data_IF_412561840374
#
_entry.id   IF_412561840374
#
_cell.length_a   1.000
_cell.length_b   1.000
_cell.length_c   1.000
_cell.angle_alpha   90.00
_cell.angle_beta   90.00
_cell.angle_gamma   90.00
#
_symmetry.space_group_name_H-M   'P 1'
#
loop_
_entity.id
_entity.type
_entity.pdbx_description
1 polymer ?
#
# COMPACT_ATOMS: atom_id res chain seq x y z
N UNK A 1 -9.21 0.93 -8.59
CA UNK A 1 -8.46 2.28 -8.14
C UNK A 1 -7.31 2.78 -8.75
N UNK A 2 -7.37 3.73 -9.06
CA UNK A 2 -5.42 4.54 -9.54
C UNK A 2 -4.20 3.44 -8.52
N UNK A 3 -4.46 3.31 -7.74
CA UNK A 3 -3.22 2.69 -7.29
C UNK A 3 -3.23 1.11 -7.37
N UNK A 4 -3.99 0.44 -7.81
CA UNK A 4 -3.99 -0.78 -8.47
C UNK A 4 -3.93 -0.69 -9.82
N UNK A 5 -4.36 0.13 -10.88
CA UNK A 5 -3.63 0.14 -11.91
C UNK A 5 -1.77 0.70 -11.77
N UNK A 6 -1.29 1.27 -11.46
CA UNK A 6 0.08 1.69 -11.13
C UNK A 6 0.89 0.86 -10.50
N UNK A 7 0.34 -0.01 -9.56
CA UNK A 7 1.11 -1.33 -8.86
C UNK A 7 1.27 -2.28 -10.11
N UNK A 8 -0.19 -2.17 -11.40
CA UNK A 8 -0.28 -3.50 -12.62
C UNK A 8 0.73 -3.06 -13.53
N UNK A 9 1.08 -1.51 -13.68
CA UNK A 9 1.72 -1.39 -14.52
C UNK A 9 3.36 -1.20 -14.35
N UNK A 10 3.83 -0.59 -12.99
CA UNK A 10 5.08 -1.02 -12.39
C UNK A 10 6.07 -2.62 -12.86
N UNK A 11 4.74 -3.39 -12.09
CA UNK A 11 4.68 -4.73 -12.40
C UNK A 11 4.92 -5.45 -14.15
N UNK A 12 4.45 -4.58 -15.13
CA UNK A 12 4.72 -4.62 -16.39
C UNK A 12 5.63 -4.04 -16.62
N UNK A 13 6.35 -3.09 -16.32
CA UNK A 13 7.41 -1.71 -16.70
C UNK A 13 8.78 -2.92 -16.20
N UNK A 14 8.73 -3.65 -14.79
CA UNK A 14 9.81 -4.48 -14.52
C UNK A 14 9.80 -5.62 -15.47
N UNK A 15 8.90 -6.42 -15.80
CA UNK A 15 8.63 -7.79 -16.77
C UNK A 15 9.82 -7.02 -18.20
N UNK A 16 9.61 -5.91 -18.76
CA UNK A 16 9.76 -5.22 -19.66
C UNK A 16 11.70 -4.84 -19.38
N UNK A 17 11.99 -4.36 -18.27
CA UNK A 17 12.95 -3.85 -17.95
C UNK A 17 14.09 -5.79 -18.13
N UNK A 18 13.47 -6.42 -17.28
CA UNK A 18 14.14 -7.71 -17.67
C UNK A 18 14.44 -8.48 -18.77
N UNK A 19 13.67 -8.39 -19.83
CA UNK A 19 13.44 -8.99 -20.87
C UNK A 19 14.38 -7.59 -21.96
N UNK A 20 14.56 -6.45 -21.85
CA UNK A 20 15.60 -5.47 -21.88
C UNK A 20 17.04 -5.99 -21.55
N UNK A 21 16.91 -6.03 -20.46
CA UNK A 21 18.40 -6.72 -19.83
C UNK A 21 18.95 -7.97 -20.26
N UNK A 22 18.25 -8.99 -20.66
CA UNK A 22 18.43 -10.21 -21.41
C UNK A 22 18.87 -9.97 -22.71
N UNK A 23 18.15 -8.97 -23.63
CA UNK A 23 18.31 -8.97 -24.74
C UNK A 23 19.44 -7.98 -25.07
N UNK A 24 20.05 -7.01 -24.08
CA UNK A 24 20.88 -6.70 -24.30
C UNK A 24 22.69 -7.53 -23.67
N UNK A 25 21.93 -8.26 -22.68
CA UNK A 25 22.98 -9.31 -22.42
C UNK A 25 23.50 -10.08 -23.71
N UNK A 26 22.74 -10.68 -24.17
CA UNK A 26 22.46 -11.65 -25.44
C UNK A 26 23.37 -10.79 -26.64
N UNK A 27 23.09 -9.30 -26.99
CA UNK A 27 23.84 -9.11 -27.60
C UNK A 27 25.64 -9.01 -27.66
N UNK A 28 25.15 -8.35 -26.22
CA UNK A 28 26.83 -8.37 -25.56
C UNK A 28 27.92 -9.45 -25.88
N UNK A 29 27.35 -10.65 -25.46
CA UNK A 29 27.74 -11.69 -25.13
C UNK A 29 28.30 -12.23 -26.51
N UNK A 30 27.09 -12.11 -27.83
CA UNK A 30 27.75 -12.25 -29.56
C UNK A 30 28.30 -11.20 -29.89
N UNK A 31 28.78 -10.22 -29.06
CA UNK A 31 29.97 -9.14 -29.39
C UNK A 31 31.31 -9.68 -28.92
N UNK A 32 31.17 -10.01 -27.75
CA UNK A 32 32.60 -11.17 -27.05
C UNK A 32 32.71 -11.74 -27.70
N UNK A 33 32.19 -12.95 -27.95
CA UNK A 33 32.68 -14.14 -28.77
C UNK A 33 32.85 -13.87 -30.36
N UNK A 34 32.59 -12.55 -31.08
CA UNK A 34 33.28 -12.63 -31.87
C UNK A 34 34.06 -11.50 -32.01
N UNK A 35 35.03 -11.31 -31.07
CA UNK A 35 36.06 -10.38 -30.50
C UNK A 35 37.28 -11.46 -30.36
N UNK A 36 37.98 -11.45 -31.29
CA UNK A 36 39.22 -12.32 -31.38
C UNK A 36 40.05 -11.38 -30.11
N UNK A 37 40.67 -12.54 -29.24
CA UNK A 37 41.68 -12.22 -28.59
C UNK A 37 42.26 -11.25 -28.66
N UNK A 38 42.90 -11.20 -29.49
CA UNK A 38 44.54 -10.62 -30.20
C UNK A 38 44.03 -9.52 -30.75
N UNK A 39 42.45 -8.99 -30.94
CA UNK A 39 42.16 -7.62 -31.51
C UNK A 39 42.31 -6.50 -30.28
N UNK A 40 42.79 -5.28 -30.81
CA UNK A 40 43.09 -3.96 -29.67
C UNK A 40 41.44 -3.77 -29.19
N UNK A 41 42.07 -3.89 -27.42
CA UNK A 41 40.64 -4.01 -26.74
C UNK A 41 39.94 -5.14 -26.22
N UNK A 42 40.40 -6.35 -26.35
CA UNK A 42 39.27 -7.16 -26.48
C UNK A 42 39.23 -6.85 -24.40
N UNK A 43 40.19 -6.60 -23.25
CA UNK A 43 40.19 -6.68 -22.31
C UNK A 43 38.97 -6.00 -21.65
N UNK A 44 38.94 -4.50 -21.66
CA UNK A 44 38.63 -3.71 -22.40
C UNK A 44 36.54 -3.97 -23.05
N UNK A 45 36.59 -4.34 -24.26
CA UNK A 45 35.05 -4.62 -24.31
C UNK A 45 34.64 -6.48 -23.50
N UNK A 46 35.35 -6.96 -22.78
CA UNK A 46 35.09 -7.96 -21.74
C UNK A 46 34.39 -7.14 -20.47
N UNK A 47 35.24 -6.54 -20.21
CA UNK A 47 35.25 -5.53 -18.87
C UNK A 47 33.80 -4.80 -18.69
N UNK A 48 33.43 -4.09 -19.86
CA UNK A 48 31.91 -3.68 -20.38
C UNK A 48 31.17 -4.11 -20.05
N UNK A 49 31.06 -5.55 -20.88
CA UNK A 49 30.22 -6.58 -20.70
C UNK A 49 29.71 -6.98 -19.94
N UNK A 50 30.87 -6.77 -18.76
CA UNK A 50 30.13 -7.50 -17.20
C UNK A 50 29.84 -6.38 -16.14
N UNK A 51 30.80 -5.21 -16.75
CA UNK A 51 30.04 -3.64 -15.99
C UNK A 51 28.37 -3.45 -16.50
N UNK A 52 27.93 -3.78 -17.72
CA UNK A 52 26.76 -3.46 -17.65
C UNK A 52 26.03 -4.35 -17.33
N UNK A 53 26.39 -5.90 -17.32
CA UNK A 53 25.38 -6.85 -16.33
C UNK A 53 25.25 -6.26 -15.17
N UNK A 54 26.02 -5.97 -14.20
CA UNK A 54 25.91 -5.67 -12.94
C UNK A 54 25.39 -4.46 -12.88
N UNK A 55 25.47 -3.47 -13.65
CA UNK A 55 24.40 -2.24 -13.85
C UNK A 55 23.10 -2.61 -13.66
N UNK A 56 22.68 -3.10 -14.80
CA UNK A 56 21.34 -3.96 -15.29
C UNK A 56 20.72 -4.46 -14.15
N UNK A 57 21.65 -5.47 -13.01
CA UNK A 57 21.20 -6.06 -12.17
C UNK A 57 20.55 -5.12 -10.69
N UNK A 58 21.44 -4.32 -10.42
CA UNK A 58 21.46 -3.07 -10.06
C UNK A 58 20.29 -2.57 -10.04
N UNK A 59 20.43 -1.80 -11.29
CA UNK A 59 18.69 -1.34 -11.83
C UNK A 59 17.78 -1.67 -11.29
N UNK A 60 17.49 -2.92 -11.46
CA UNK A 60 16.13 -3.95 -11.47
C UNK A 60 15.79 -4.27 -10.19
N UNK A 61 17.10 -4.77 -9.48
CA UNK A 61 16.86 -4.72 -7.84
C UNK A 61 16.65 -3.66 -7.08
N UNK A 62 17.24 -2.43 -7.48
CA UNK A 62 16.44 -0.85 -6.84
C UNK A 62 15.27 -0.89 -7.56
N UNK A 63 14.83 -1.25 -8.61
CA UNK A 63 12.75 -0.92 -8.81
C UNK A 63 12.71 -1.93 -8.03
N UNK A 64 12.56 -3.11 -7.74
CA UNK A 64 11.71 -4.09 -6.98
C UNK A 64 12.04 -3.72 -5.51
N UNK A 65 12.81 -3.26 -4.86
CA UNK A 65 13.04 -3.18 -3.51
C UNK A 65 12.37 -1.72 -3.20
N UNK A 66 12.87 -1.00 -4.31
CA UNK A 66 12.24 0.85 -3.75
C UNK A 66 10.98 1.25 -3.99
N UNK A 67 10.36 0.46 -4.97
CA UNK A 67 9.16 0.72 -5.77
C UNK A 67 8.32 -0.30 -5.66
N UNK A 68 8.63 -1.50 -5.86
CA UNK A 68 7.63 -2.96 -6.15
C UNK A 68 7.31 -3.01 -4.89
N UNK A 69 8.44 -3.61 -3.74
CA UNK A 69 7.94 -3.53 -2.54
C UNK A 69 6.90 -2.67 -1.79
N UNK A 70 7.42 -1.17 -1.80
CA UNK A 70 6.91 -0.28 -1.04
C UNK A 70 5.60 0.09 -1.63
N UNK A 71 4.86 -0.01 -2.46
CA UNK A 71 3.97 -0.25 -3.53
C UNK A 71 2.64 -1.48 -2.93
N UNK A 72 3.63 -2.47 -2.94
CA UNK A 72 2.59 -3.73 -2.44
C UNK A 72 2.78 -3.87 -1.30
N UNK A 73 3.33 -3.30 -0.08
CA UNK A 73 2.85 -2.95 1.23
C UNK A 73 1.80 -1.64 1.33
N UNK A 74 2.28 -0.71 0.59
CA UNK A 74 1.17 0.51 0.73
C UNK A 74 -0.51 0.01 0.17
N UNK A 75 -0.15 -0.96 -0.75
CA UNK A 75 -1.70 -1.34 -1.26
C UNK A 75 -2.69 -2.61 -0.82
N UNK A 76 -1.63 -3.04 0.22
CA UNK A 76 -1.59 -4.35 1.07
C UNK A 76 -2.54 -4.03 2.29
N UNK A 77 -2.46 -2.36 2.58
CA UNK A 77 -3.13 -1.74 3.73
C UNK A 77 -4.78 -1.64 3.59
N UNK A 78 -5.12 -1.66 2.26
CA UNK A 78 -6.70 -1.33 1.76
C UNK A 78 -8.03 -2.13 2.39
N UNK A 79 -7.45 -3.83 2.18
CA UNK A 79 -8.46 -4.30 2.43
C UNK A 79 -8.63 -4.40 4.31
N UNK A 80 -7.74 -4.51 4.87
CA UNK A 80 -8.03 -4.14 6.46
C UNK A 80 -8.90 -3.29 6.76
N UNK A 81 -8.10 -1.97 6.35
CA UNK A 81 -8.87 -0.63 6.55
C UNK A 81 -10.49 -0.18 5.62
N UNK A 82 -10.43 -0.66 4.52
CA UNK A 82 -12.05 -0.91 3.97
C UNK A 82 -13.15 -1.60 5.18
N UNK A 83 -11.86 -2.89 5.84
CA UNK A 83 -13.24 -3.77 6.58
C UNK A 83 -13.97 -2.71 7.93
N UNK A 84 -12.88 -2.54 8.28
CA UNK A 84 -12.62 -1.67 9.39
C UNK A 84 -13.46 -0.19 9.23
N UNK A 85 -13.33 0.57 7.97
CA UNK A 85 -14.37 1.59 7.82
C UNK A 85 -15.53 0.47 7.88
N UNK A 86 -16.31 -0.43 7.12
CA UNK A 86 -17.08 -0.81 6.93
C UNK A 86 -18.03 -1.73 7.98
N UNK A 87 -17.05 -1.96 9.45
CA UNK A 87 -17.35 -1.90 10.67
C UNK A 87 -17.36 -1.47 11.53
N UNK A 88 -17.19 0.24 11.38
CA UNK A 88 -17.49 1.74 11.76
C UNK A 88 -18.97 2.15 12.07
N UNK A 89 -19.08 2.06 9.92
CA UNK A 89 -20.65 2.45 9.27
C UNK A 89 -21.14 1.33 10.04
N UNK A 90 -21.33 -0.16 10.21
CA UNK A 90 -22.16 -0.73 10.79
C UNK A 90 -22.88 0.03 12.09
N UNK A 91 -21.42 0.23 12.51
CA UNK A 91 -21.66 0.22 14.29
C UNK A 91 -21.79 1.51 14.63
N UNK A 92 -21.88 2.64 13.69
CA UNK A 92 -22.61 4.06 13.61
C UNK A 92 -24.13 3.71 13.68
N UNK A 93 -24.66 3.07 12.89
CA UNK A 93 -26.23 2.79 12.52
C UNK A 93 -26.40 2.20 14.26
N UNK A 94 -25.69 0.97 14.83
CA UNK A 94 -26.47 0.81 15.88
C UNK A 94 -26.36 1.38 16.85
N UNK A 95 -25.46 2.27 17.48
CA UNK A 95 -25.47 3.45 18.29
C UNK A 95 -26.16 4.47 17.83
N UNK A 96 -26.32 4.80 16.69
CA UNK A 96 -27.98 5.63 16.34
C UNK A 96 -29.24 5.14 17.09
N UNK A 97 -29.38 4.33 16.72
CA UNK A 97 -30.39 2.91 16.96
C UNK A 97 -30.56 3.15 18.66
N UNK A 98 -29.48 2.69 19.04
CA UNK A 98 -29.87 2.31 20.61
C UNK A 98 -30.03 4.31 21.43
N UNK A 99 -29.13 5.12 20.99
CA UNK A 99 -30.00 6.48 21.47
C UNK A 99 -30.85 7.01 20.95
N UNK A 100 -31.62 6.67 19.77
CA UNK A 100 -33.23 6.66 19.87
C UNK A 100 -34.09 5.96 20.59
N UNK A 101 -33.57 4.62 21.02
CA UNK A 101 -34.45 4.20 21.99
C UNK A 101 -34.13 4.55 23.52
N UNK A 102 -33.67 4.99 23.64
CA UNK A 102 -33.36 5.49 25.07
C UNK A 102 -34.31 6.27 25.55
N UNK A 103 -34.56 7.74 24.91
CA UNK A 103 -35.46 8.66 25.34
C UNK A 103 -36.69 8.02 25.12
N UNK A 104 -37.27 6.79 24.33
CA UNK A 104 -38.58 6.70 23.98
C UNK A 104 -38.67 5.45 25.22
N UNK A 105 -38.00 4.50 26.22
CA UNK A 105 -38.12 3.70 26.85
C UNK A 105 -38.37 4.36 28.10
N UNK A 106 -37.71 5.72 28.24
CA UNK A 106 -37.80 6.52 29.42
C UNK A 106 -39.25 7.32 29.88
N UNK A 107 -39.92 7.74 28.54
CA UNK A 107 -41.07 8.18 28.58
C UNK A 107 -42.59 7.41 28.73
N UNK A 108 -42.24 6.13 28.93
CA UNK A 108 -43.16 4.89 28.34
C UNK A 108 -43.89 4.51 29.67
N UNK A 109 -42.96 4.68 31.14
CA UNK A 109 -43.71 3.26 32.32
C UNK A 109 -43.07 4.12 33.27
N UNK A 110 -44.39 4.07 34.43
CA UNK A 110 -44.29 4.01 35.65
C UNK A 110 -44.81 3.26 36.39
N UNK A 111 -43.68 1.59 36.87
CA UNK A 111 -43.55 0.68 37.32
C UNK A 111 -42.94 -0.12 37.35
N UNK A 112 -42.00 -1.03 38.46
CA UNK A 112 -41.43 -1.90 38.81
C UNK A 112 -40.18 -2.44 37.37
N UNK A 113 -41.60 -3.18 36.51
CA UNK A 113 -41.02 -3.53 35.47
C UNK A 113 -40.16 -2.24 33.94
N UNK A 114 -40.38 -1.40 34.31
CA UNK A 114 -40.07 0.02 33.55
C UNK A 114 -38.69 0.53 33.89
N UNK A 115 -38.11 0.41 35.13
CA UNK A 115 -36.67 0.43 35.63
C UNK A 115 -36.09 -0.84 35.33
N UNK A 116 -35.96 -1.74 35.26
CA UNK A 116 -35.65 -3.06 34.12
C UNK A 116 -35.43 -2.81 33.35
N UNK A 117 -36.38 -1.79 32.53
CA UNK A 117 -35.66 -1.85 30.52
C UNK A 117 -35.35 -0.42 30.29
N UNK A 118 -35.09 0.58 31.47
CA UNK A 118 -34.53 1.76 31.45
C UNK A 118 -32.95 0.94 31.20
N UNK A 119 -32.80 0.67 32.55
CA UNK A 119 -31.34 0.30 32.81
C UNK A 119 -30.69 -0.79 31.63
N UNK A 120 -31.81 -1.52 30.99
CA UNK A 120 -30.67 -2.34 29.83
C UNK A 120 -30.55 -1.67 28.65
N UNK A 121 -31.45 -0.23 28.77
CA UNK A 121 -31.53 0.20 27.94
C UNK A 121 -30.27 1.37 27.37
N UNK A 122 -29.79 1.58 28.62
CA UNK A 122 -28.73 2.48 28.97
C UNK A 122 -27.22 1.47 29.08
N UNK A 123 -27.27 0.47 29.54
CA UNK A 123 -26.05 -0.43 29.17
C UNK A 123 -26.03 -0.34 27.89
N UNK A 124 -26.84 -0.42 27.21
CA UNK A 124 -26.86 -1.20 25.66
C UNK A 124 -26.55 -0.11 25.01
N UNK A 125 -26.85 1.47 25.05
CA UNK A 125 -26.57 2.27 24.49
C UNK A 125 -24.89 2.83 24.61
N UNK A 126 -24.32 2.38 26.37
CA UNK A 126 -23.02 2.45 26.83
C UNK A 126 -22.15 2.18 25.70
N UNK A 127 -22.61 0.40 25.63
CA UNK A 127 -22.07 -0.67 25.05
C UNK A 127 -21.56 -0.10 23.25
N UNK A 128 -23.28 0.24 22.90
CA UNK A 128 -22.66 0.92 21.48
C UNK A 128 -22.22 1.79 21.31
N UNK A 129 -21.98 2.90 22.18
CA UNK A 129 -21.51 4.01 21.90
C UNK A 129 -19.57 3.39 21.99
N UNK A 130 -19.32 2.98 22.80
CA UNK A 130 -18.01 2.41 23.47
C UNK A 130 -17.56 1.78 22.02
N UNK A 131 -18.07 0.99 21.01
CA UNK A 131 -17.20 -0.24 20.38
C UNK A 131 -17.23 0.96 19.33
N UNK A 132 -18.71 1.73 18.92
CA UNK A 132 -18.07 2.57 18.01
C UNK A 132 -16.97 3.55 17.87
N UNK A 133 -17.39 3.90 19.33
CA UNK A 133 -15.79 5.41 19.12
C UNK A 133 -14.45 5.12 19.18
N UNK A 134 -14.47 3.08 19.61
CA UNK A 134 -12.99 2.55 19.48
C UNK A 134 -12.49 2.09 18.05
N UNK A 135 -13.45 1.90 17.36
CA UNK A 135 -13.12 2.12 15.98
C UNK A 135 -13.02 3.15 15.48
N UNK A 136 -13.91 4.55 15.58
CA UNK A 136 -13.66 5.83 14.73
C UNK A 136 -12.37 6.41 15.75
N UNK A 137 -12.13 6.23 16.85
CA UNK A 137 -10.71 6.69 17.21
C UNK A 137 -9.79 6.32 16.42
N UNK A 138 -9.70 4.72 16.09
CA UNK A 138 -8.39 4.20 15.87
C UNK A 138 -8.41 4.50 14.62
N UNK A 139 -9.72 4.63 13.29
CA UNK A 139 -9.94 4.98 11.45
C UNK A 139 -9.15 6.48 11.82
N UNK A 140 -9.46 7.52 12.91
CA UNK A 140 -9.20 9.19 12.71
C UNK A 140 -7.57 9.14 12.99
N UNK A 141 -6.95 8.52 13.72
CA UNK A 141 -5.41 8.30 13.94
C UNK A 141 -4.87 7.32 12.06
N UNK A 142 -5.04 6.76 11.81
CA UNK A 142 -4.33 5.68 11.06
C UNK A 142 -5.11 6.56 8.89
N UNK A 143 -6.41 6.89 9.02
CA UNK A 143 -6.45 7.61 7.76
C UNK A 143 -5.24 8.43 7.53
N UNK A 144 -5.25 9.75 8.25
CA UNK A 144 -3.76 10.58 7.86
C UNK A 144 -2.80 9.69 7.73
N UNK A 145 -2.75 9.31 8.92
CA UNK A 145 -1.09 7.99 8.50
C UNK A 145 -1.11 7.63 7.37
N UNK A 146 -1.97 6.55 6.60
CA UNK A 146 -2.44 6.24 5.39
C UNK A 146 -1.84 7.34 4.11
N UNK A 147 -2.30 8.52 4.10
CA UNK A 147 -2.28 9.63 3.39
C UNK A 147 -1.04 10.13 3.91
N UNK A 148 0.06 9.56 4.46
CA UNK A 148 0.85 10.68 4.62
C UNK A 148 2.37 9.38 3.66
N UNK A 149 2.37 8.54 4.45
CA UNK A 149 2.84 7.26 3.91
C UNK A 149 2.83 7.52 1.88
N UNK A 150 1.26 7.70 1.62
CA UNK A 150 1.09 7.74 0.06
C UNK A 150 1.88 9.21 -0.29
N UNK A 151 2.35 10.17 0.19
CA UNK A 151 2.94 11.18 0.00
C UNK A 151 4.30 10.77 0.00
N UNK A 152 4.99 9.89 0.87
CA UNK A 152 6.16 9.75 0.86
C UNK A 152 6.65 8.38 -0.18
N UNK A 153 5.87 7.82 -0.41
CA UNK A 153 6.21 6.73 -1.70
C UNK A 153 6.14 7.40 -2.84
N UNK A 154 5.53 8.63 -2.80
CA UNK A 154 5.39 9.44 -4.58
C UNK A 154 7.06 10.53 -4.74
N UNK A 155 7.29 10.98 -3.20
CA UNK A 155 8.23 12.16 -3.02
C UNK A 155 9.47 10.54 -3.81
N UNK A 156 9.78 9.45 -3.59
CA UNK A 156 10.57 8.31 -3.30
C UNK A 156 10.74 8.08 -5.26
N UNK A 157 9.72 8.00 -5.23
CA UNK A 157 9.84 7.70 -7.00
C UNK A 157 9.77 8.85 -7.98
N UNK A 158 9.83 10.21 -7.31
CA UNK A 158 10.12 11.37 -8.15
C UNK A 158 11.82 11.50 -7.61
N UNK A 159 12.23 10.95 -6.89
CA UNK A 159 13.99 11.33 -6.39
C UNK A 159 14.47 10.01 -6.75
N UNK A 160 13.66 8.79 -7.43
CA UNK A 160 14.62 7.67 -8.36
C UNK A 160 14.40 8.81 -9.78
N UNK A 161 13.01 9.37 -10.60
CA UNK A 161 13.68 9.66 -11.65
C UNK A 161 14.31 10.86 -11.51
N UNK A 162 14.83 11.97 -10.62
CA UNK A 162 15.63 13.25 -10.99
C UNK A 162 16.47 12.67 -11.14
N UNK A 163 16.72 11.40 -10.12
CA UNK A 163 18.72 10.70 -10.40
C UNK A 163 18.99 10.08 -11.68
N UNK A 164 17.63 9.49 -12.72
CA UNK A 164 17.71 8.89 -13.76
C UNK A 164 18.51 9.98 -14.61
N UNK A 165 17.54 11.19 -14.29
CA UNK A 165 17.78 12.16 -15.72
C UNK A 165 18.99 12.76 -15.11
N UNK A 166 19.80 13.16 -14.29
CA UNK A 166 20.91 13.64 -13.68
C UNK A 166 22.26 13.00 -13.95
N UNK A 167 21.71 11.37 -14.63
CA UNK A 167 22.76 10.92 -15.18
C UNK A 167 23.26 10.98 -16.71
#
# INVERSE_FOLDING_TARGET
TEGSKLQKDLRVYLAAVQTMHESSKNLQECLSDMYEPEWYGKDEVDSIVEDSDVLWTDFHQKLVDNALISMDTYMGQFPDIKSRIAKRDRKLVDYDSARHNHPSTNKGKKGKDGGIKITKAEDELERAQKVFEEINEDLQEELPSLWNRYVSLWNRYISLWNRYISL
#
